data_IF_119287217561
#
_entry.id   IF_119287217561
#
_cell.length_a   1.000
_cell.length_b   1.000
_cell.length_c   1.000
_cell.angle_alpha   90.00
_cell.angle_beta   90.00
_cell.angle_gamma   90.00
#
_symmetry.space_group_name_H-M   'P 1'
#
loop_
_entity.id
_entity.type
_entity.pdbx_description
1 polymer ?
#
# COMPACT_ATOMS: atom_id res chain seq x y z
N UNK A 1 -4.65 5.24 -9.34
CA UNK A 1 -3.63 6.66 -8.83
C UNK A 1 -2.29 5.91 -8.55
N UNK A 2 -1.11 6.89 -9.13
CA UNK A 2 0.43 6.18 -8.65
C UNK A 2 0.55 6.40 -7.58
N UNK A 3 1.64 6.12 -6.98
CA UNK A 3 2.01 5.99 -5.72
C UNK A 3 3.71 5.63 -5.95
N UNK A 4 4.65 6.06 -5.33
CA UNK A 4 5.90 5.89 -4.86
C UNK A 4 6.14 4.85 -4.07
N UNK A 5 6.50 4.09 -3.34
CA UNK A 5 6.01 2.95 -2.05
C UNK A 5 7.91 2.69 -1.70
N UNK A 6 7.42 2.37 -0.26
CA UNK A 6 8.74 1.52 0.26
C UNK A 6 7.68 0.82 1.65
N UNK A 7 8.46 -0.61 1.42
CA UNK A 7 8.02 -1.37 2.28
C UNK A 7 8.66 -1.82 3.59
N UNK A 8 8.00 -1.87 4.39
CA UNK A 8 9.15 -1.91 6.23
C UNK A 8 9.55 -3.36 5.74
N UNK A 9 10.88 -3.97 6.53
CA UNK A 9 11.47 -4.93 6.67
C UNK A 9 10.97 -5.83 7.23
N UNK A 10 9.69 -5.94 8.20
CA UNK A 10 8.82 -6.51 8.98
C UNK A 10 7.44 -5.68 9.41
N UNK A 11 6.31 -6.94 8.91
CA UNK A 11 5.43 -6.43 9.49
C UNK A 11 5.01 -5.94 10.65
N UNK A 12 4.06 -4.88 11.25
CA UNK A 12 3.87 -4.34 12.02
C UNK A 12 2.64 -5.11 12.77
N UNK A 13 2.32 -5.23 14.09
CA UNK A 13 1.33 -5.82 14.57
C UNK A 13 0.88 -7.21 14.71
N UNK A 14 2.38 -7.96 14.33
CA UNK A 14 2.44 -9.28 13.99
C UNK A 14 3.12 -9.63 15.48
N UNK A 15 2.61 -10.81 16.18
CA UNK A 15 3.59 -11.63 17.32
C UNK A 15 4.60 -12.03 17.13
N UNK A 16 4.82 -12.59 15.97
CA UNK A 16 5.75 -13.25 15.20
C UNK A 16 6.28 -12.32 14.60
N UNK A 17 8.12 -12.00 14.10
CA UNK A 17 8.33 -11.39 13.26
C UNK A 17 8.58 -11.73 11.78
N UNK A 18 7.67 -11.30 10.49
CA UNK A 18 7.75 -11.75 9.86
C UNK A 18 7.76 -10.74 8.50
N UNK A 19 8.30 -11.02 7.71
CA UNK A 19 9.53 -10.33 6.73
C UNK A 19 8.37 -9.71 5.99
N UNK A 20 8.15 -8.51 4.97
CA UNK A 20 7.37 -8.04 4.32
C UNK A 20 7.22 -8.22 3.12
N UNK A 21 7.05 -9.16 2.34
CA UNK A 21 6.98 -9.41 1.11
C UNK A 21 6.36 -8.54 0.01
N UNK A 22 7.44 -8.51 -1.64
CA UNK A 22 7.29 -7.54 -2.64
C UNK A 22 5.57 -7.22 -2.86
N UNK A 23 5.31 -6.35 -3.19
CA UNK A 23 4.04 -6.18 -3.78
C UNK A 23 3.66 -7.25 -5.27
N UNK A 24 2.27 -7.30 -5.41
CA UNK A 24 2.39 -8.12 -6.29
C UNK A 24 0.86 -7.65 -6.77
N UNK A 25 0.82 -7.83 -8.66
CA UNK A 25 0.51 -7.43 -9.39
C UNK A 25 -0.88 -7.93 -8.89
N UNK A 26 -2.44 -7.08 -9.42
CA UNK A 26 -3.83 -8.05 -8.87
C UNK A 26 -3.68 -8.05 -7.48
N UNK A 27 -2.74 -7.23 -6.55
CA UNK A 27 -3.09 -7.71 -5.01
C UNK A 27 -3.93 -6.39 -4.71
N UNK A 28 -4.64 -6.93 -3.42
CA UNK A 28 -5.70 -5.66 -2.99
C UNK A 28 -5.05 -4.99 -1.76
N UNK A 29 -4.62 -4.02 -1.25
CA UNK A 29 -4.29 -3.31 -0.67
C UNK A 29 -5.33 -2.38 0.13
N UNK A 30 -4.82 -1.62 1.31
CA UNK A 30 -5.58 -1.00 1.61
C UNK A 30 -4.83 0.19 2.17
N UNK A 31 -5.46 1.53 1.71
CA UNK A 31 -4.55 2.92 1.58
C UNK A 31 -5.31 3.50 2.65
N UNK A 32 -3.80 4.31 3.52
CA UNK A 32 -4.36 5.28 4.81
C UNK A 32 -4.65 6.53 3.79
N UNK A 33 -4.93 7.65 3.00
CA UNK A 33 -4.45 8.75 3.17
C UNK A 33 -5.61 9.77 3.72
N UNK A 34 -4.37 10.33 4.32
CA UNK A 34 -4.60 11.77 5.88
C UNK A 34 -5.55 11.13 6.38
N UNK A 35 -6.67 10.99 6.37
CA UNK A 35 -8.08 10.42 7.28
C UNK A 35 -8.86 9.43 6.68
N UNK A 36 -8.52 9.69 5.32
CA UNK A 36 -9.85 8.33 4.10
C UNK A 36 -9.11 6.89 3.89
N UNK A 37 -9.62 5.93 4.08
CA UNK A 37 -9.41 4.75 3.72
C UNK A 37 -9.77 4.40 2.75
N UNK A 38 -9.16 3.59 1.76
CA UNK A 38 -9.82 3.15 1.10
C UNK A 38 -8.94 1.84 0.46
N UNK A 39 -9.58 1.36 -0.55
CA UNK A 39 -9.11 -0.39 -1.00
C UNK A 39 -8.90 0.04 -2.63
N UNK A 40 -7.37 -0.27 -2.84
CA UNK A 40 -6.69 -0.68 -4.16
C UNK A 40 -6.45 -1.65 -4.68
N UNK A 41 -6.02 -1.47 -5.98
CA UNK A 41 -5.94 -3.43 -6.68
C UNK A 41 -4.92 -2.94 -7.32
N UNK A 42 -3.48 -3.10 -7.09
CA UNK A 42 -2.22 -3.07 -8.07
C UNK A 42 -2.57 -3.46 -9.34
N UNK A 43 -2.35 -2.82 -11.04
CA UNK A 43 -2.75 -2.81 -11.87
C UNK A 43 -0.91 -2.92 -12.67
N UNK A 44 -0.21 -2.31 -11.92
CA UNK A 44 1.55 -2.33 -12.59
C UNK A 44 2.41 -2.08 -11.25
N UNK A 45 3.69 -2.42 -11.36
CA UNK A 45 4.47 -2.29 -10.55
C UNK A 45 5.57 -1.98 -11.17
N UNK A 46 6.77 -1.11 -11.15
CA UNK A 46 7.51 -0.78 -11.48
C UNK A 46 9.17 -1.20 -9.78
N UNK A 47 9.52 -2.59 -9.93
CA UNK A 47 10.07 -2.70 -8.95
C UNK A 47 11.52 -1.77 -8.46
N UNK A 48 11.84 -1.21 -10.20
CA UNK A 48 13.40 -0.81 -9.82
C UNK A 48 13.18 0.88 -9.53
N UNK A 49 12.23 1.19 -9.26
CA UNK A 49 11.93 2.64 -9.11
C UNK A 49 11.27 2.60 -8.02
N UNK A 50 10.26 1.27 -7.14
CA UNK A 50 9.48 1.51 -6.27
C UNK A 50 8.53 2.10 -6.35
N UNK A 51 8.00 1.95 -7.59
CA UNK A 51 6.67 2.72 -7.90
C UNK A 51 5.34 1.57 -8.31
N UNK A 52 3.84 1.98 -8.33
CA UNK A 52 2.76 1.43 -8.31
C UNK A 52 1.67 2.11 -8.54
N UNK A 53 1.64 1.31 -9.52
CA UNK A 53 -0.25 1.67 -10.33
C UNK A 53 -1.24 1.41 -9.33
N UNK A 54 -2.28 1.83 -9.12
CA UNK A 54 -3.30 1.25 -8.39
C UNK A 54 -4.98 1.81 -8.96
N UNK A 55 -5.96 0.86 -8.90
CA UNK A 55 -7.23 1.32 -9.19
C UNK A 55 -7.90 1.13 -8.18
N UNK A 56 -8.71 2.20 -7.55
CA UNK A 56 -9.18 2.36 -6.24
C UNK A 56 -10.85 1.90 -6.16
N UNK A 57 -11.06 0.84 -4.97
CA UNK A 57 -12.45 0.96 -4.91
C UNK A 57 -13.46 1.78 -4.87
N UNK A 58 -12.97 2.76 -3.87
CA UNK A 58 -13.38 3.97 -3.57
C UNK A 58 -12.85 5.27 -3.94
N UNK A 59 -13.65 6.06 -4.91
CA UNK A 59 -12.57 7.19 -5.25
C UNK A 59 -12.20 8.60 -4.20
N UNK A 60 -11.05 8.68 -4.07
CA UNK A 60 -10.78 9.65 -3.28
C UNK A 60 -10.11 10.75 -3.77
N UNK A 61 -9.52 11.82 -3.47
CA UNK A 61 -8.90 13.14 -3.80
C UNK A 61 -7.55 12.40 -3.48
N UNK A 62 -6.74 12.49 -4.75
CA UNK A 62 -5.55 12.43 -4.88
C UNK A 62 -4.81 13.57 -4.76
N UNK A 63 -4.06 13.82 -3.82
CA UNK A 63 -3.20 14.76 -4.16
C UNK A 63 -1.97 14.69 -3.94
N UNK A 64 -1.05 15.21 -5.34
CA UNK A 64 0.05 14.75 -5.84
C UNK A 64 1.01 15.10 -4.57
N UNK A 65 1.71 14.54 -3.67
CA UNK A 65 2.53 14.56 -2.71
C UNK A 65 2.38 14.73 -1.05
N UNK A 66 0.86 13.97 -1.60
CA UNK A 66 0.10 13.23 -0.15
C UNK A 66 0.82 12.16 0.21
N UNK A 67 0.93 11.41 1.61
CA UNK A 67 1.70 10.40 2.44
C UNK A 67 0.54 9.71 2.68
N UNK A 68 0.97 8.53 2.41
CA UNK A 68 -0.05 7.19 2.86
C UNK A 68 0.30 6.30 3.13
N UNK A 69 -0.55 5.28 4.28
CA UNK A 69 -0.18 4.15 5.03
C UNK A 69 -0.28 2.93 3.80
N UNK A 70 0.51 1.92 4.24
CA UNK A 70 -0.23 0.91 3.20
C UNK A 70 -0.01 -0.09 4.18
N UNK A 71 -1.39 -1.12 4.12
CA UNK A 71 -1.49 -2.37 4.45
C UNK A 71 -1.90 -3.23 3.41
N UNK A 72 -1.69 -4.66 4.42
CA UNK A 72 -2.06 -6.08 3.79
C UNK A 72 -2.81 -6.50 4.85
N UNK A 73 -3.62 -7.77 3.93
CA UNK A 73 -4.40 -8.29 4.45
C UNK A 73 -3.99 -9.58 4.88
N UNK A 74 -3.73 -9.66 6.27
CA UNK A 74 -2.19 -10.83 6.68
C UNK A 74 -3.21 -12.10 7.64
N UNK A 75 -3.89 -13.22 7.01
CA UNK A 75 -4.78 -13.70 8.12
C UNK A 75 -5.79 -13.46 8.56
N UNK A 76 -6.27 -12.84 7.54
CA UNK A 76 -7.61 -11.96 8.05
C UNK A 76 -7.71 -10.27 8.88
N UNK A 77 -6.74 -10.03 9.08
CA UNK A 77 -6.21 -8.63 9.75
C UNK A 77 -5.45 -7.90 8.81
N UNK A 78 -6.02 -6.93 8.70
CA UNK A 78 -5.12 -5.66 7.90
C UNK A 78 -3.70 -5.24 8.66
N UNK A 79 -2.64 -5.73 8.51
CA UNK A 79 -1.30 -4.99 8.84
C UNK A 79 -0.63 -4.11 7.92
N UNK A 80 -0.29 -3.06 9.16
CA UNK A 80 0.69 -2.20 8.06
C UNK A 80 2.30 -2.91 7.19
N UNK A 81 2.20 -2.32 6.81
CA UNK A 81 3.64 -2.70 5.47
C UNK A 81 4.51 -1.93 5.30
N UNK A 82 3.98 -0.88 4.72
CA UNK A 82 4.71 0.42 4.48
C UNK A 82 3.96 1.53 4.18
N UNK A 83 4.86 2.69 3.39
CA UNK A 83 4.44 3.83 3.47
C UNK A 83 4.54 4.14 1.92
N UNK A 84 3.49 4.98 1.59
CA UNK A 84 3.60 5.86 0.27
C UNK A 84 3.48 7.37 -0.54
N UNK A 85 4.06 7.65 -1.27
CA UNK A 85 3.54 9.46 -1.70
C UNK A 85 3.02 9.38 -2.91
N UNK A 86 1.50 9.68 -3.21
CA UNK A 86 1.12 10.20 -4.15
C UNK A 86 1.75 10.87 -5.22
N UNK A 87 2.03 10.18 -6.40
CA UNK A 87 3.32 11.27 -7.36
C UNK A 87 2.20 11.25 -8.62
#
# INVERSE_FOLDING_TARGET
VKIKYELFKEVLGEETRKKVEPLKTKEMLMLNVDTTITVGIIEKINEKDYEAELILNIPIIAIKGNNLGIARNINGHWRLIGWGEII
#
